data_IF_031407941460
#
_entry.id   IF_031407941460
#
_cell.length_a   1.000
_cell.length_b   1.000
_cell.length_c   1.000
_cell.angle_alpha   90.00
_cell.angle_beta   90.00
_cell.angle_gamma   90.00
#
_symmetry.space_group_name_H-M   'P 1'
#
loop_
_entity.id
_entity.type
_entity.pdbx_description
1 polymer ?
#
# COMPACT_ATOMS: atom_id res chain seq x y z
N UNK A 1 11.23 -11.21 -51.69
CA UNK A 1 11.28 -11.49 -50.19
C UNK A 1 10.32 -11.31 -49.23
N UNK A 2 9.66 -11.49 -48.55
CA UNK A 2 8.87 -11.08 -47.17
C UNK A 2 9.96 -10.82 -46.51
N UNK A 3 9.68 -9.76 -45.86
CA UNK A 3 10.56 -9.00 -44.43
C UNK A 3 10.16 -9.88 -42.80
N UNK A 4 10.77 -10.15 -42.19
CA UNK A 4 10.71 -10.64 -40.91
C UNK A 4 9.61 -9.87 -39.64
N UNK A 5 9.02 -10.77 -39.19
CA UNK A 5 7.98 -10.54 -38.51
C UNK A 5 8.53 -10.38 -36.51
N UNK A 6 8.34 -9.29 -36.66
CA UNK A 6 9.05 -9.35 -35.13
C UNK A 6 7.79 -9.44 -34.34
N UNK A 7 8.34 -10.16 -33.77
CA UNK A 7 7.33 -11.23 -32.67
C UNK A 7 7.47 -9.94 -31.12
N UNK A 8 6.17 -10.10 -30.51
CA UNK A 8 5.92 -9.50 -29.38
C UNK A 8 6.09 -10.14 -28.91
N UNK A 9 7.31 -9.60 -27.76
CA UNK A 9 7.66 -10.53 -26.28
C UNK A 9 6.54 -9.77 -25.43
N UNK A 10 5.96 -11.10 -24.91
CA UNK A 10 4.70 -10.85 -23.80
C UNK A 10 5.96 -10.92 -22.94
N UNK A 11 6.00 -9.89 -22.12
CA UNK A 11 6.64 -10.30 -20.25
C UNK A 11 5.72 -10.43 -20.11
N UNK A 12 5.88 -12.04 -19.63
CA UNK A 12 4.96 -12.40 -18.43
C UNK A 12 5.77 -11.84 -17.28
N UNK A 13 4.49 -11.35 -16.59
CA UNK A 13 5.51 -10.99 -15.38
C UNK A 13 5.93 -12.46 -15.00
N UNK A 14 6.83 -12.60 -14.12
CA UNK A 14 7.15 -13.87 -13.31
C UNK A 14 6.84 -13.62 -11.89
N UNK A 15 5.94 -14.81 -11.56
CA UNK A 15 5.56 -14.82 -10.36
C UNK A 15 6.89 -14.84 -9.48
N UNK A 16 7.02 -14.07 -8.96
CA UNK A 16 8.30 -13.72 -7.45
C UNK A 16 7.34 -14.40 -6.42
N UNK A 17 7.90 -16.05 -6.12
CA UNK A 17 7.68 -16.57 -4.87
C UNK A 17 7.91 -15.89 -3.89
N UNK A 18 9.28 -15.04 -3.46
CA UNK A 18 9.73 -14.23 -2.56
C UNK A 18 10.52 -13.46 -3.03
N UNK A 19 11.10 -12.30 -2.24
CA UNK A 19 11.98 -11.41 -2.56
C UNK A 19 11.54 -9.92 -3.11
N UNK A 20 10.51 -9.94 -3.62
CA UNK A 20 9.70 -8.50 -3.09
C UNK A 20 9.20 -8.16 -2.18
N UNK A 21 8.91 -6.59 -2.41
CA UNK A 21 8.14 -5.49 -1.31
C UNK A 21 7.09 -5.42 -1.27
N UNK A 22 6.50 -4.63 -0.28
CA UNK A 22 5.14 -4.95 -0.15
C UNK A 22 4.67 -3.39 -0.91
N UNK A 23 3.61 -2.79 -1.23
CA UNK A 23 3.20 -2.26 -1.90
C UNK A 23 1.90 -1.21 -1.54
N UNK A 24 2.10 0.06 -0.66
CA UNK A 24 0.63 0.80 0.11
C UNK A 24 -0.50 0.55 -1.15
N UNK A 25 -1.77 0.63 -0.45
CA UNK A 25 -2.75 0.99 -1.64
C UNK A 25 -3.90 2.03 -0.85
N UNK A 26 -3.89 3.00 -1.48
CA UNK A 26 -4.78 3.92 -0.71
C UNK A 26 -6.22 3.51 -1.61
N UNK A 27 -7.31 3.12 -0.67
CA UNK A 27 -8.45 2.15 -0.94
C UNK A 27 -9.83 3.01 -1.35
N UNK A 28 -9.48 4.30 -0.31
CA UNK A 28 -10.66 5.82 -0.82
C UNK A 28 -10.59 6.45 0.60
N UNK A 29 -12.10 7.09 0.75
CA UNK A 29 -12.25 7.60 2.04
C UNK A 29 -13.57 7.58 1.97
N UNK A 30 -14.42 7.88 3.69
CA UNK A 30 -15.54 7.72 3.72
C UNK A 30 -16.11 9.32 4.77
N UNK A 31 -16.95 9.98 4.83
CA UNK A 31 -16.98 11.04 5.95
C UNK A 31 -17.97 10.13 6.90
N UNK A 32 -17.32 10.73 8.41
CA UNK A 32 -17.88 10.03 9.45
C UNK A 32 -19.18 11.27 10.35
N UNK A 33 -19.66 10.53 10.45
CA UNK A 33 -21.42 11.59 11.16
C UNK A 33 -20.93 13.21 12.29
N UNK A 34 -20.00 12.74 12.71
CA UNK A 34 -19.07 14.07 13.36
C UNK A 34 -18.25 15.09 12.53
N UNK A 35 -18.03 14.63 11.43
CA UNK A 35 -17.92 15.39 10.36
C UNK A 35 -16.13 15.02 10.38
N UNK A 36 -15.65 13.95 10.53
CA UNK A 36 -14.46 13.38 10.63
C UNK A 36 -14.28 12.77 9.57
N UNK A 37 -13.38 12.45 8.86
CA UNK A 37 -12.95 11.29 7.56
C UNK A 37 -12.50 9.93 7.63
N UNK A 38 -12.88 9.17 7.37
CA UNK A 38 -11.84 7.93 7.32
C UNK A 38 -11.68 7.70 6.31
N UNK A 39 -10.27 7.15 6.23
CA UNK A 39 -9.09 7.10 5.08
C UNK A 39 -8.79 5.48 5.15
N UNK A 40 -8.87 5.19 4.48
CA UNK A 40 -8.93 3.47 4.41
C UNK A 40 -7.71 2.84 3.80
N UNK A 41 -7.46 2.04 4.08
CA UNK A 41 -5.95 1.57 3.58
C UNK A 41 -5.56 0.34 3.01
N UNK A 42 -5.46 -0.45 2.26
CA UNK A 42 -4.83 -1.60 2.12
C UNK A 42 -3.21 -1.98 1.56
N UNK A 43 -3.07 -3.32 1.46
CA UNK A 43 -1.63 -3.54 0.53
C UNK A 43 -1.48 -4.78 -0.58
N UNK A 44 -0.52 -4.68 -0.88
CA UNK A 44 -0.35 -5.98 -2.19
C UNK A 44 1.30 -6.45 -1.55
N UNK A 45 1.48 -7.65 -0.68
CA UNK A 45 2.44 -8.02 -0.69
C UNK A 45 3.04 -8.92 -2.15
N UNK A 46 3.65 -8.23 -2.94
CA UNK A 46 4.26 -9.13 -4.24
C UNK A 46 4.50 -9.96 -4.15
N UNK A 47 4.78 -10.57 -2.95
CA UNK A 47 5.36 -12.20 -3.11
C UNK A 47 3.82 -12.96 -2.81
N UNK A 48 4.16 -14.36 -3.46
CA UNK A 48 3.51 -15.41 -3.47
C UNK A 48 2.81 -16.23 -2.38
N UNK A 49 4.26 -16.52 -1.66
CA UNK A 49 5.08 -17.42 -0.10
C UNK A 49 5.53 -16.69 0.98
N UNK A 50 6.14 -15.27 0.77
CA UNK A 50 6.84 -14.79 1.71
C UNK A 50 5.73 -13.91 2.31
N UNK A 51 5.72 -13.84 3.72
CA UNK A 51 5.13 -12.72 4.80
C UNK A 51 6.12 -11.80 4.94
N UNK A 52 6.19 -10.93 5.12
CA UNK A 52 7.46 -9.79 5.82
C UNK A 52 6.47 -9.31 6.95
N UNK A 53 7.60 -8.95 7.74
CA UNK A 53 7.82 -8.47 9.01
C UNK A 53 8.10 -6.67 9.07
N UNK A 54 7.59 -5.82 8.74
CA UNK A 54 8.02 -4.66 8.87
C UNK A 54 7.57 -3.59 10.13
N UNK A 55 8.36 -3.61 11.33
CA UNK A 55 8.14 -2.85 12.17
C UNK A 55 7.98 -1.63 12.24
N UNK A 56 7.42 -0.85 13.05
CA UNK A 56 6.90 0.65 12.63
C UNK A 56 8.43 1.39 12.96
N UNK A 57 8.58 2.72 12.36
CA UNK A 57 10.05 2.97 11.92
C UNK A 57 9.88 3.35 10.52
N UNK A 58 11.40 3.94 9.92
CA UNK A 58 11.55 4.51 9.40
C UNK A 58 11.08 3.57 7.75
N UNK A 59 10.81 2.14 7.61
CA UNK A 59 10.46 1.90 6.69
C UNK A 59 8.51 1.20 7.28
N UNK A 60 8.37 2.01 7.93
CA UNK A 60 6.46 1.60 7.97
C UNK A 60 6.03 2.74 9.18
N UNK A 61 6.41 3.86 8.28
CA UNK A 61 5.57 5.36 9.39
C UNK A 61 4.61 6.01 8.35
N UNK A 62 4.10 7.11 9.29
CA UNK A 62 3.56 8.12 8.79
C UNK A 62 3.87 9.35 8.99
N UNK A 63 4.03 10.40 8.33
CA UNK A 63 4.77 11.86 8.29
C UNK A 63 4.02 12.68 9.20
N UNK A 64 2.68 12.54 9.35
CA UNK A 64 1.54 13.42 10.15
C UNK A 64 1.11 12.77 11.49
N UNK A 65 2.43 12.88 12.76
CA UNK A 65 1.69 12.34 14.56
C UNK A 65 2.18 11.68 14.63
N UNK A 66 2.31 10.59 14.26
CA UNK A 66 2.18 9.05 15.22
C UNK A 66 3.10 8.40 14.51
N UNK A 67 4.42 7.52 14.75
CA UNK A 67 5.07 6.34 14.06
C UNK A 67 3.47 4.96 13.93
N UNK A 68 2.61 5.13 14.72
CA UNK A 68 1.59 4.74 14.72
C UNK A 68 0.24 5.11 14.29
N UNK A 69 -0.21 4.77 13.27
CA UNK A 69 -1.43 4.97 13.06
C UNK A 69 -2.73 3.87 13.08
N UNK A 70 -1.83 2.67 13.27
CA UNK A 70 -2.98 1.23 13.11
C UNK A 70 -2.07 0.39 11.65
N UNK A 71 -1.49 0.94 11.04
CA UNK A 71 -0.99 -0.07 9.94
C UNK A 71 -0.40 -1.21 10.44
N UNK A 72 -0.12 -2.11 9.67
CA UNK A 72 -0.10 -3.37 9.79
C UNK A 72 1.67 -3.46 10.04
N UNK A 73 1.71 -4.35 10.66
CA UNK A 73 3.62 -5.21 10.76
C UNK A 73 3.95 -5.70 10.30
N UNK A 74 2.50 -6.54 10.04
CA UNK A 74 2.69 -8.55 9.27
C UNK A 74 2.24 -8.63 8.31
N UNK A 75 2.85 -8.76 7.02
CA UNK A 75 1.94 -8.78 5.39
C UNK A 75 1.66 -9.74 5.22
N UNK A 76 0.78 -10.42 4.81
CA UNK A 76 0.37 -11.66 4.02
C UNK A 76 0.51 -11.51 2.84
N UNK A 77 0.96 -13.03 2.44
CA UNK A 77 0.79 -12.42 0.98
C UNK A 77 -0.45 -12.06 -0.01
N UNK A 78 -0.13 -11.43 -1.03
CA UNK A 78 -1.07 -11.08 -2.32
C UNK A 78 -1.95 -9.91 -1.48
N UNK A 79 -2.58 -9.75 -2.01
CA UNK A 79 -3.97 -8.46 -1.71
C UNK A 79 -4.35 -8.75 -1.08
N UNK A 80 -4.69 -7.14 0.09
CA UNK A 80 -5.36 -7.47 1.36
C UNK A 80 -5.90 -5.79 1.55
N UNK A 81 -7.22 -5.70 1.22
CA UNK A 81 -8.55 -4.88 1.04
C UNK A 81 -8.57 -4.11 2.15
N UNK A 82 -8.73 -2.99 2.81
CA UNK A 82 -9.01 -2.07 3.57
C UNK A 82 -8.85 -2.35 4.96
N UNK A 83 -7.04 -3.23 4.97
CA UNK A 83 -6.68 -3.82 6.00
C UNK A 83 -6.24 -2.70 7.43
N UNK A 84 -6.83 -1.10 7.34
CA UNK A 84 -6.83 -0.55 8.25
C UNK A 84 -8.00 0.61 7.65
N UNK A 85 -7.80 1.90 8.93
CA UNK A 85 -8.14 3.12 8.54
C UNK A 85 -7.51 3.91 9.66
N UNK A 86 -7.60 5.92 9.12
CA UNK A 86 -7.10 6.67 9.87
C UNK A 86 -8.05 7.51 9.88
N UNK A 87 -8.40 8.20 11.05
CA UNK A 87 -9.56 9.04 11.04
C UNK A 87 -8.98 9.96 11.18
N UNK A 88 -9.18 11.43 10.41
CA UNK A 88 -8.58 12.34 10.05
C UNK A 88 -9.35 13.74 10.42
N UNK A 89 -9.34 14.58 10.88
CA UNK A 89 -10.10 16.20 10.85
C UNK A 89 -10.72 16.17 9.78
N UNK A 90 -11.85 16.95 10.13
CA UNK A 90 -12.70 18.16 9.24
C UNK A 90 -11.69 18.80 8.14
N UNK A 91 -10.85 19.38 8.50
CA UNK A 91 -9.76 20.51 8.25
C UNK A 91 -8.69 19.57 7.32
N UNK A 92 -8.57 18.55 7.14
CA UNK A 92 -8.01 17.49 6.70
C UNK A 92 -7.42 17.95 5.43
N UNK A 93 -8.52 17.89 4.45
CA UNK A 93 -8.77 18.39 2.76
C UNK A 93 -8.11 19.53 2.61
N UNK A 94 -7.84 20.44 3.31
CA UNK A 94 -7.06 21.81 3.24
C UNK A 94 -5.35 21.41 3.50
N UNK A 95 -4.54 20.61 4.36
CA UNK A 95 -3.68 19.89 4.19
C UNK A 95 -2.86 19.68 3.53
N UNK A 96 -1.13 19.54 3.22
CA UNK A 96 -0.94 19.14 2.19
C UNK A 96 -0.40 18.11 2.02
N UNK A 97 -1.47 16.56 1.93
CA UNK A 97 -1.25 15.45 1.92
C UNK A 97 -0.76 14.71 3.16
N UNK A 98 -0.87 13.19 2.80
CA UNK A 98 -0.86 12.33 4.05
C UNK A 98 0.05 11.19 3.43
N UNK A 99 1.07 11.11 4.02
CA UNK A 99 2.00 10.18 3.40
C UNK A 99 2.64 8.83 4.36
N UNK A 100 2.35 7.48 3.68
CA UNK A 100 2.42 6.14 3.97
C UNK A 100 3.86 5.92 3.57
N UNK A 101 5.14 5.80 4.08
CA UNK A 101 6.21 5.09 3.77
C UNK A 101 6.30 3.43 4.41
N UNK A 102 6.42 2.74 2.85
CA UNK A 102 6.73 1.47 3.22
C UNK A 102 7.53 0.99 2.30
N UNK A 103 8.39 0.58 2.76
CA UNK A 103 9.76 -0.19 2.12
C UNK A 103 10.24 -1.61 3.07
N UNK A 104 10.40 -1.97 2.28
CA UNK A 104 11.51 -3.26 2.97
C UNK A 104 12.66 -3.21 2.94
#
# INVERSE_FOLDING_TARGET
MPAPSQTSQVRVQERHVTGQSVAPIFEGWAPNGDGTFSLFFGYLNRNYEEELDIPLGPNNMFDQGSTDQGQPTHFLPRRHKMAFAIVVPKDFGDKKGFTWTLTR
#
